data_IF_393354193457
#
_entry.id   IF_393354193457
#
_cell.length_a   1.000
_cell.length_b   1.000
_cell.length_c   1.000
_cell.angle_alpha   90.00
_cell.angle_beta   90.00
_cell.angle_gamma   90.00
#
_symmetry.space_group_name_H-M   'P 1'
#
loop_
_entity.id
_entity.type
_entity.pdbx_description
1 polymer ?
#
# COMPACT_ATOMS: atom_id res chain seq x y z
N UNK A 1 10.76 6.48 18.63
CA UNK A 1 10.98 7.16 17.57
C UNK A 1 10.26 8.86 17.71
N UNK A 2 10.38 9.59 17.37
CA UNK A 2 9.97 10.94 17.55
C UNK A 2 9.80 11.56 16.08
N UNK A 3 8.42 11.74 15.30
CA UNK A 3 8.32 11.92 14.76
C UNK A 3 6.96 13.31 14.29
N UNK A 4 7.32 14.25 13.34
CA UNK A 4 6.45 15.60 13.10
C UNK A 4 5.61 15.49 12.41
N UNK A 5 4.12 15.11 12.49
CA UNK A 5 3.10 14.85 11.35
C UNK A 5 2.44 15.87 10.98
N UNK A 6 2.65 16.89 11.94
CA UNK A 6 2.46 18.23 10.84
C UNK A 6 3.30 18.95 9.44
N UNK A 7 4.60 18.90 9.19
CA UNK A 7 5.01 18.92 8.02
C UNK A 7 5.03 18.12 6.66
N UNK A 8 4.19 17.10 7.76
CA UNK A 8 3.62 16.12 6.20
C UNK A 8 2.42 16.70 5.71
N UNK A 9 2.59 16.56 4.13
CA UNK A 9 1.50 16.87 3.71
C UNK A 9 0.76 16.05 2.97
N UNK A 10 0.79 14.52 3.06
CA UNK A 10 0.63 13.68 2.32
C UNK A 10 0.43 12.45 3.51
N UNK A 11 -0.83 11.93 2.68
CA UNK A 11 -1.29 10.56 3.68
C UNK A 11 0.15 9.91 3.66
N UNK A 12 0.46 9.48 2.62
CA UNK A 12 1.51 8.25 2.21
C UNK A 12 2.50 8.74 3.63
N UNK A 13 2.90 9.76 3.64
CA UNK A 13 4.03 10.84 4.39
C UNK A 13 3.47 9.90 5.59
N UNK A 14 2.57 10.48 6.20
CA UNK A 14 2.36 9.92 7.72
C UNK A 14 2.28 8.45 7.56
N UNK A 15 1.85 7.97 6.98
CA UNK A 15 2.02 5.65 6.49
C UNK A 15 2.97 5.65 6.91
N UNK A 16 4.32 6.13 6.29
CA UNK A 16 5.35 5.75 5.78
C UNK A 16 6.67 6.06 7.05
N UNK A 17 6.05 7.18 7.74
CA UNK A 17 7.06 7.59 8.88
C UNK A 17 6.22 6.53 10.17
N UNK A 18 4.96 6.37 10.42
CA UNK A 18 4.43 5.64 11.05
C UNK A 18 4.76 3.99 11.20
N UNK A 19 4.70 3.70 9.62
CA UNK A 19 5.40 1.96 9.66
C UNK A 19 7.18 2.28 9.99
N UNK A 20 7.60 3.06 9.75
CA UNK A 20 9.10 3.10 10.53
C UNK A 20 9.02 3.16 11.81
N UNK A 21 7.78 2.90 12.51
CA UNK A 21 7.96 3.13 13.96
C UNK A 21 8.11 1.61 14.89
N UNK A 22 9.00 1.08 15.65
CA UNK A 22 8.53 -0.37 15.94
C UNK A 22 7.37 -0.88 16.79
N UNK A 23 6.88 0.33 17.50
CA UNK A 23 5.99 -0.17 18.42
C UNK A 23 5.42 1.23 18.46
N UNK A 24 3.71 0.99 18.91
CA UNK A 24 2.98 2.04 19.03
C UNK A 24 3.16 2.73 20.05
N UNK A 25 3.61 2.08 21.32
CA UNK A 25 3.91 2.61 22.63
C UNK A 25 4.91 3.30 22.22
N UNK A 26 6.11 3.13 21.58
CA UNK A 26 7.39 4.08 21.97
C UNK A 26 7.36 5.14 20.15
N UNK A 27 6.54 4.99 19.93
CA UNK A 27 6.45 6.40 19.23
C UNK A 27 5.21 7.78 19.45
N UNK A 28 5.92 8.53 19.78
CA UNK A 28 5.63 9.80 19.97
C UNK A 28 5.79 10.84 19.32
N UNK A 29 4.36 10.95 18.91
CA UNK A 29 4.09 12.28 18.22
C UNK A 29 3.97 13.65 18.99
N UNK A 30 5.08 14.26 17.86
CA UNK A 30 5.45 15.59 18.77
C UNK A 30 4.52 16.71 18.65
N UNK A 31 3.37 16.82 17.67
CA UNK A 31 2.48 17.66 17.51
C UNK A 31 1.22 16.84 17.17
N UNK A 32 0.15 17.28 17.25
CA UNK A 32 -1.60 17.25 17.13
C UNK A 32 -1.49 17.21 15.48
N UNK A 33 -1.93 16.04 14.53
CA UNK A 33 -2.05 16.23 13.33
C UNK A 33 -3.66 16.40 13.03
N UNK A 34 -3.87 16.71 11.66
CA UNK A 34 -5.17 16.73 10.85
C UNK A 34 -5.12 15.75 10.70
N UNK A 35 -6.62 14.70 11.55
CA UNK A 35 -6.88 13.77 11.11
C UNK A 35 -7.72 13.42 9.86
N UNK A 36 -8.21 14.45 9.12
CA UNK A 36 -8.75 14.96 7.65
C UNK A 36 -7.76 14.36 6.40
N UNK A 37 -5.87 14.93 6.85
CA UNK A 37 -5.13 13.96 6.00
C UNK A 37 -4.76 12.68 6.08
N UNK A 38 -5.34 11.98 6.89
CA UNK A 38 -5.55 10.58 7.03
C UNK A 38 -6.82 10.07 6.30
N UNK A 39 -7.39 11.21 6.46
CA UNK A 39 -8.43 9.99 5.84
C UNK A 39 -9.88 10.72 4.36
N UNK A 40 -8.87 11.67 3.90
CA UNK A 40 -8.78 12.07 2.38
C UNK A 40 -8.34 10.93 1.21
N UNK A 41 -9.52 10.53 0.91
CA UNK A 41 -9.79 9.30 -0.10
C UNK A 41 -7.94 9.09 -0.64
N UNK A 42 -7.78 7.67 -0.81
CA UNK A 42 -6.59 7.06 -1.72
C UNK A 42 -6.70 7.48 -2.62
N UNK A 43 -6.07 7.82 -3.50
CA UNK A 43 -6.23 8.13 -5.12
C UNK A 43 -6.79 7.28 -5.73
N UNK A 44 -7.93 6.97 -6.47
CA UNK A 44 -8.58 6.13 -7.90
C UNK A 44 -7.15 5.47 -8.33
N UNK A 45 -6.56 6.12 -8.64
CA UNK A 45 -5.14 5.45 -8.84
C UNK A 45 -4.30 3.81 -8.55
N UNK A 46 -4.01 4.40 -7.38
CA UNK A 46 -3.48 3.82 -6.31
C UNK A 46 -4.49 2.31 -5.52
N UNK A 47 -6.16 2.78 -5.79
CA UNK A 47 -6.64 1.74 -5.60
C UNK A 47 -6.91 1.09 -6.76
N UNK A 48 -6.60 1.17 -7.52
CA UNK A 48 -6.61 0.35 -9.06
C UNK A 48 -5.56 -0.50 -8.77
N UNK A 49 -4.07 0.02 -8.81
CA UNK A 49 -2.98 -0.73 -8.44
C UNK A 49 -3.16 -1.71 -7.56
N UNK A 50 -3.43 -1.56 -5.95
CA UNK A 50 -3.80 -2.82 -5.17
C UNK A 50 -4.73 -3.53 -5.47
N UNK A 51 -6.00 -3.01 -6.46
CA UNK A 51 -6.66 -3.94 -6.79
C UNK A 51 -6.27 -4.71 -8.09
N UNK A 52 -5.44 -4.81 -8.66
CA UNK A 52 -4.08 -5.46 -9.77
C UNK A 52 -3.19 -6.38 -9.18
N UNK A 53 -2.87 -5.93 -7.65
CA UNK A 53 -1.55 -7.03 -7.02
C UNK A 53 -2.46 -7.60 -6.53
N UNK A 54 -3.86 -7.31 -5.78
CA UNK A 54 -4.46 -8.67 -5.10
C UNK A 54 -5.25 -9.33 -6.06
N UNK A 55 -5.57 -9.09 -7.37
CA UNK A 55 -5.67 -9.95 -8.37
C UNK A 55 -4.52 -11.03 -8.58
N UNK A 56 -3.58 -10.67 -8.66
CA UNK A 56 -2.39 -11.17 -9.51
C UNK A 56 -1.68 -11.76 -8.58
N UNK A 57 -1.77 -11.87 -7.20
CA UNK A 57 -1.61 -12.80 -6.16
C UNK A 57 -2.65 -13.80 -6.54
N UNK A 58 -3.62 -13.34 -6.59
CA UNK A 58 -4.52 -14.87 -6.38
C UNK A 58 -4.67 -15.66 -7.47
N UNK A 59 -4.38 -15.09 -8.84
CA UNK A 59 -3.71 -15.69 -9.89
C UNK A 59 -2.66 -16.55 -9.24
N UNK A 60 -1.03 -16.18 -8.70
CA UNK A 60 -0.25 -16.93 -8.77
C UNK A 60 -0.08 -17.91 -7.84
N UNK A 61 -1.41 -17.71 -6.82
CA UNK A 61 -1.69 -18.83 -5.59
C UNK A 61 -2.78 -20.08 -7.14
N UNK A 62 -3.84 -19.70 -7.24
CA UNK A 62 -4.22 -20.75 -8.43
C UNK A 62 -3.22 -21.45 -9.28
N UNK A 63 -2.18 -20.70 -9.70
CA UNK A 63 -0.85 -21.13 -10.63
C UNK A 63 -0.22 -22.43 -9.49
N UNK A 64 0.10 -21.97 -8.58
CA UNK A 64 0.76 -23.00 -6.97
C UNK A 64 -0.34 -24.11 -7.17
N UNK A 65 -1.30 -23.82 -7.21
CA UNK A 65 -2.55 -25.14 -6.68
C UNK A 65 -2.47 -25.71 -7.94
N UNK A 66 -2.07 -25.16 -9.17
CA UNK A 66 -2.77 -26.00 -10.33
C UNK A 66 -3.78 -26.14 -10.96
N UNK A 67 -4.80 -25.05 -10.40
CA UNK A 67 -6.25 -24.96 -10.85
C UNK A 67 -6.51 -23.78 -12.21
N UNK A 68 -4.85 -23.29 -12.44
CA UNK A 68 -4.99 -22.54 -13.50
C UNK A 68 -5.48 -23.30 -14.95
N UNK A 69 -6.16 -22.61 -15.85
CA UNK A 69 -6.36 -23.17 -17.00
C UNK A 69 -5.01 -23.08 -17.81
N UNK A 70 -4.67 -23.97 -18.89
CA UNK A 70 -3.58 -24.26 -19.08
C UNK A 70 -3.96 -23.39 -20.76
N UNK A 71 -4.86 -22.41 -20.86
CA UNK A 71 -5.34 -21.55 -22.13
C UNK A 71 -4.61 -19.80 -20.99
N UNK A 72 -4.59 -19.94 -20.22
CA UNK A 72 -4.21 -18.57 -19.47
C UNK A 72 -3.00 -18.50 -19.47
N UNK A 73 -2.22 -18.16 -20.91
CA UNK A 73 -1.14 -17.49 -21.21
C UNK A 73 -0.30 -16.62 -19.90
N UNK A 74 0.58 -16.89 -18.85
CA UNK A 74 1.28 -15.46 -18.38
C UNK A 74 1.47 -14.75 -19.22
N UNK A 75 0.65 -12.97 -19.39
CA UNK A 75 1.30 -12.34 -19.88
C UNK A 75 1.31 -11.03 -18.56
N UNK A 76 2.75 -11.77 -17.54
CA UNK A 76 2.96 -10.77 -17.01
C UNK A 76 3.07 -9.67 -17.18
N UNK A 77 2.31 -8.76 -16.97
CA UNK A 77 2.68 -7.00 -16.98
C UNK A 77 3.20 -6.59 -18.45
N UNK A 78 3.03 -5.41 -18.77
CA UNK A 78 3.66 -3.92 -19.55
C UNK A 78 5.19 -4.66 -19.54
N UNK A 79 5.85 -4.79 -20.67
CA UNK A 79 7.11 -5.11 -21.27
C UNK A 79 7.49 -3.75 -20.34
N UNK A 80 8.11 -3.42 -19.43
CA UNK A 80 8.78 -2.24 -19.15
C UNK A 80 9.38 -1.89 -20.70
N UNK A 81 8.90 -0.12 -20.64
CA UNK A 81 10.34 0.50 -22.10
C UNK A 81 11.40 0.84 -21.17
#
# INVERSE_FOLDING_TARGET
>A
NATDLNTLSDHHAIYTALSQSQSAEKTVILQGFDSSKLTHGVSCQLCREYRELEILDVITWLHFEGKLPISVSRSTHNILI
#
